data_IF_229220901814
#
_entry.id   IF_229220901814
#
_cell.length_a   1.000
_cell.length_b   1.000
_cell.length_c   1.000
_cell.angle_alpha   90.00
_cell.angle_beta   90.00
_cell.angle_gamma   90.00
#
_symmetry.space_group_name_H-M   'P 1'
#
loop_
_entity.id
_entity.type
_entity.pdbx_description
1 polymer ?
#
# COMPACT_ATOMS: atom_id res chain seq x y z
N UNK A 1 1.59 -5.70 25.29
CA UNK A 1 0.74 -6.35 25.97
C UNK A 1 -0.22 -5.56 26.42
N UNK A 2 -0.46 -4.29 25.58
CA UNK A 2 -1.25 -3.31 26.15
C UNK A 2 -2.21 -2.98 25.25
N UNK A 3 -2.91 -3.63 24.35
CA UNK A 3 -4.25 -3.56 23.33
C UNK A 3 -5.28 -4.31 23.41
N UNK A 4 -5.16 -5.62 24.26
CA UNK A 4 -6.63 -6.14 24.49
C UNK A 4 -6.90 -5.17 25.88
N UNK A 5 -6.14 -4.63 26.85
CA UNK A 5 -6.86 -4.22 27.74
C UNK A 5 -7.37 -2.87 27.44
N UNK A 6 -6.84 -2.12 26.82
CA UNK A 6 -7.71 -1.15 25.86
C UNK A 6 -8.55 -1.10 25.60
N UNK A 7 -9.20 -2.25 24.69
CA UNK A 7 -10.70 -2.90 23.90
C UNK A 7 -10.93 -2.95 25.02
N UNK A 8 -10.67 -4.00 26.22
CA UNK A 8 -11.37 -4.22 27.58
C UNK A 8 -11.89 -2.89 28.01
N UNK A 9 -11.52 -2.10 28.26
CA UNK A 9 -11.46 -1.03 29.01
C UNK A 9 -12.38 0.08 28.00
N UNK A 10 -12.95 0.06 27.15
CA UNK A 10 -13.52 0.84 26.41
C UNK A 10 -15.38 0.68 26.15
N UNK A 11 -15.98 0.92 27.00
CA UNK A 11 -17.44 0.76 27.31
C UNK A 11 -18.12 1.30 26.07
N UNK A 12 -18.77 -0.22 25.47
CA UNK A 12 -20.04 0.08 24.27
C UNK A 12 -19.91 1.16 23.25
N UNK A 13 -20.07 0.25 21.95
CA UNK A 13 -20.40 0.62 20.50
C UNK A 13 -19.08 1.40 19.73
N UNK A 14 -18.28 0.55 19.76
CA UNK A 14 -17.29 0.55 18.51
C UNK A 14 -17.65 -0.35 17.81
N UNK A 15 -17.78 -0.12 16.37
CA UNK A 15 -17.93 -1.35 15.34
C UNK A 15 -16.76 -1.98 14.72
N UNK A 16 -16.95 -3.06 14.92
CA UNK A 16 -15.54 -4.22 14.15
C UNK A 16 -15.04 -3.17 13.23
N UNK A 17 -15.46 -2.39 12.32
CA UNK A 17 -14.82 -1.48 11.20
C UNK A 17 -14.25 -0.27 11.86
N UNK A 18 -14.09 0.18 13.24
CA UNK A 18 -13.39 1.47 13.91
C UNK A 18 -12.60 1.18 14.30
N UNK A 19 -12.53 -0.75 14.88
CA UNK A 19 -11.31 -1.22 15.41
C UNK A 19 -10.47 -1.63 14.74
N UNK A 20 -10.66 -2.16 13.43
CA UNK A 20 -9.72 -2.43 12.21
C UNK A 20 -8.94 -1.19 11.77
N UNK A 21 -9.87 -0.03 11.41
CA UNK A 21 -9.31 1.15 11.04
C UNK A 21 -8.39 1.51 12.09
N UNK A 22 -8.84 1.63 13.86
CA UNK A 22 -7.81 2.02 15.02
C UNK A 22 -6.70 1.13 14.66
N UNK A 23 -6.34 -0.21 14.36
CA UNK A 23 -5.64 -1.16 14.22
C UNK A 23 -4.67 -0.73 13.35
N UNK A 24 -5.01 -0.67 12.11
CA UNK A 24 -4.35 -0.72 10.95
C UNK A 24 -3.92 0.59 11.27
N UNK A 25 -4.37 1.65 11.24
CA UNK A 25 -3.64 3.00 11.67
C UNK A 25 -2.56 2.93 12.63
N UNK A 26 -2.77 2.34 13.54
CA UNK A 26 -1.73 1.95 14.81
C UNK A 26 -0.46 0.92 13.77
N UNK A 27 -0.73 0.39 12.87
CA UNK A 27 0.59 -0.57 12.70
C UNK A 27 1.04 0.26 11.29
N UNK A 28 0.26 1.10 10.51
CA UNK A 28 0.65 1.99 9.77
C UNK A 28 1.80 3.29 10.57
N UNK A 29 1.20 3.53 11.44
CA UNK A 29 2.19 4.75 12.65
C UNK A 29 3.64 3.91 12.86
N UNK A 30 2.93 2.71 13.53
CA UNK A 30 3.68 1.96 13.89
C UNK A 30 5.02 1.52 13.23
N UNK A 31 4.52 1.04 11.96
CA UNK A 31 6.03 1.03 10.41
C UNK A 31 6.72 1.96 10.49
N UNK A 32 6.01 3.31 10.50
CA UNK A 32 6.88 4.74 10.10
C UNK A 32 7.40 5.45 11.11
N UNK A 33 7.11 4.77 12.79
CA UNK A 33 7.31 5.14 14.02
C UNK A 33 8.48 4.79 14.50
N UNK A 34 8.49 3.02 13.83
CA UNK A 34 9.53 2.13 14.17
C UNK A 34 10.68 2.42 13.13
N UNK A 35 10.56 3.48 12.24
CA UNK A 35 11.36 3.96 11.01
C UNK A 35 12.30 2.83 10.56
N UNK A 36 11.33 1.54 10.32
CA UNK A 36 11.94 0.29 9.32
C UNK A 36 12.81 1.23 8.44
N UNK A 37 12.25 1.71 7.86
CA UNK A 37 12.92 2.37 6.06
C UNK A 37 13.95 3.23 6.56
N UNK A 38 14.11 3.85 8.04
CA UNK A 38 15.43 4.81 8.40
C UNK A 38 16.10 3.72 9.39
N UNK A 39 15.98 2.39 9.50
CA UNK A 39 17.29 1.53 10.63
C UNK A 39 18.13 1.50 9.45
N UNK A 40 18.84 2.18 10.11
CA UNK A 40 20.65 2.14 9.58
C UNK A 40 20.87 0.57 9.55
N UNK A 41 21.38 -0.08 10.91
CA UNK A 41 21.58 -1.42 10.92
C UNK A 41 21.05 -2.53 9.79
N UNK A 42 19.55 -2.18 9.55
CA UNK A 42 18.67 -3.31 8.91
C UNK A 42 19.31 -2.98 7.12
N UNK A 43 19.31 -1.76 7.12
CA UNK A 43 20.22 -0.99 5.60
C UNK A 43 21.40 -1.86 5.25
N UNK A 44 22.15 -1.74 6.39
CA UNK A 44 23.77 -2.49 6.20
C UNK A 44 23.48 -4.06 6.08
N UNK A 45 22.69 -4.54 6.78
CA UNK A 45 22.61 -5.70 6.82
C UNK A 45 22.44 -6.52 5.23
N UNK A 46 20.96 -5.70 4.92
CA UNK A 46 20.46 -6.29 3.43
C UNK A 46 21.82 -5.72 2.36
N UNK A 47 22.46 -5.38 2.19
CA UNK A 47 22.94 -4.30 1.47
C UNK A 47 23.98 -5.08 1.56
N UNK A 48 24.76 -6.05 2.59
CA UNK A 48 26.18 -7.24 2.68
C UNK A 48 24.83 -8.51 2.47
N UNK A 49 24.24 -8.51 2.88
CA UNK A 49 23.42 -9.67 2.18
C UNK A 49 23.43 -10.55 1.17
N UNK A 50 23.24 -9.20 -0.14
CA UNK A 50 22.54 -9.13 -1.36
C UNK A 50 24.01 -9.33 -1.84
N UNK A 51 24.95 -9.33 -1.40
CA UNK A 51 26.83 -9.72 -2.05
C UNK A 51 27.22 -10.73 -1.01
N UNK A 52 27.00 -11.44 -0.06
CA UNK A 52 27.58 -11.70 0.78
C UNK A 52 26.61 -13.46 0.38
N UNK A 53 25.30 -13.47 -0.24
CA UNK A 53 24.44 -14.76 -0.17
C UNK A 53 24.02 -14.44 -2.05
N UNK A 54 24.82 -13.75 -2.55
CA UNK A 54 24.77 -13.80 -4.34
C UNK A 54 24.48 -14.88 -5.30
N UNK A 55 25.43 -16.14 -4.65
CA UNK A 55 24.72 -17.26 -5.60
C UNK A 55 23.69 -18.13 -5.38
N UNK A 56 23.04 -17.65 -4.58
CA UNK A 56 21.87 -18.20 -3.57
C UNK A 56 20.75 -17.71 -3.74
N UNK A 57 21.10 -16.39 -4.47
CA UNK A 57 19.66 -15.64 -5.12
C UNK A 57 19.00 -15.69 -6.51
N UNK A 58 18.13 -15.74 -6.29
CA UNK A 58 17.38 -15.54 -7.83
C UNK A 58 16.90 -14.38 -8.81
N UNK A 59 16.32 -13.63 -9.47
CA UNK A 59 16.45 -13.04 -9.84
C UNK A 59 15.02 -12.24 -9.26
N UNK A 60 14.31 -12.83 -8.59
CA UNK A 60 12.93 -12.20 -7.73
C UNK A 60 13.60 -11.91 -6.50
N UNK A 61 14.53 -12.54 -5.71
CA UNK A 61 15.24 -11.87 -4.78
C UNK A 61 15.71 -11.06 -4.98
N UNK A 62 16.92 -11.08 -5.84
CA UNK A 62 17.39 -9.48 -6.30
C UNK A 62 16.76 -8.36 -6.14
N UNK A 63 15.74 -8.82 -7.09
CA UNK A 63 14.44 -7.04 -7.57
C UNK A 63 14.11 -7.27 -6.31
N UNK A 64 13.64 -8.20 -5.14
CA UNK A 64 13.05 -7.87 -4.09
C UNK A 64 13.93 -6.90 -3.12
N UNK A 65 15.30 -7.47 -2.71
CA UNK A 65 16.17 -6.42 -2.36
C UNK A 65 16.04 -5.35 -2.74
N UNK A 66 16.61 -4.98 -4.24
CA UNK A 66 16.69 -3.76 -4.65
C UNK A 66 15.56 -2.57 -4.32
N UNK A 67 14.22 -3.50 -4.28
CA UNK A 67 13.02 -2.45 -4.28
C UNK A 67 13.56 -1.85 -2.31
N UNK A 68 13.46 -2.94 -1.35
CA UNK A 68 13.40 -2.68 -0.35
C UNK A 68 14.66 -1.35 0.16
N UNK A 69 16.13 -1.77 -0.97
CA UNK A 69 17.48 -0.86 -0.49
C UNK A 69 16.75 0.18 -1.33
N UNK A 70 16.26 0.44 -2.71
CA UNK A 70 15.54 1.80 -3.01
C UNK A 70 14.58 2.58 -2.09
N UNK A 71 13.87 2.07 -1.03
CA UNK A 71 12.98 2.77 -0.57
C UNK A 71 13.93 3.15 1.09
N UNK A 72 15.05 2.31 1.28
CA UNK A 72 15.99 3.00 2.59
C UNK A 72 16.51 4.26 2.52
N UNK A 73 17.05 4.04 0.89
CA UNK A 73 17.84 5.60 0.05
C UNK A 73 17.00 6.03 -0.23
N UNK A 74 15.87 6.37 -0.34
CA UNK A 74 15.00 7.60 -0.78
C UNK A 74 15.11 7.92 0.89
N UNK A 75 14.91 7.21 1.84
CA UNK A 75 14.63 7.65 3.53
C UNK A 75 16.08 8.67 3.69
N UNK A 76 16.93 8.72 2.63
CA UNK A 76 17.90 9.12 3.56
C UNK A 76 19.07 8.85 4.53
N UNK A 77 18.63 7.10 4.40
CA UNK A 77 19.65 6.28 5.66
C UNK A 77 21.10 6.00 5.63
N UNK A 78 21.24 6.37 4.00
CA UNK A 78 22.28 5.66 3.42
C UNK A 78 23.54 6.97 3.83
N UNK A 79 23.11 8.20 4.03
CA UNK A 79 23.83 9.51 4.04
C UNK A 79 24.22 9.48 5.87
N UNK A 80 25.81 10.25 5.19
CA UNK A 80 26.39 10.25 6.65
C UNK A 80 25.55 11.43 7.44
N UNK A 81 25.91 10.93 8.68
CA UNK A 81 25.18 12.24 9.50
C UNK A 81 25.12 13.75 9.58
N UNK A 82 26.25 14.25 8.87
CA UNK A 82 26.79 15.34 8.70
C UNK A 82 25.97 15.64 7.47
N UNK A 83 25.35 14.77 6.75
CA UNK A 83 24.71 15.24 5.27
C UNK A 83 23.48 15.09 5.74
N UNK A 84 22.88 14.45 6.64
CA UNK A 84 21.49 14.15 6.90
C UNK A 84 21.19 15.53 7.67
N UNK A 85 22.36 15.95 8.62
CA UNK A 85 22.09 17.01 9.60
C UNK A 85 21.89 18.20 8.70
N UNK A 86 22.53 18.47 7.41
CA UNK A 86 22.66 19.61 6.66
C UNK A 86 21.45 19.38 6.05
N UNK A 87 20.68 18.00 5.05
CA UNK A 87 19.10 17.83 4.55
C UNK A 87 18.41 18.46 5.16
N UNK A 88 18.27 18.50 6.67
CA UNK A 88 17.20 18.72 7.38
C UNK A 88 17.28 20.00 7.76
N UNK A 89 18.56 20.62 7.68
CA UNK A 89 18.81 22.23 7.97
C UNK A 89 18.06 22.60 6.33
N UNK A 90 18.19 22.19 5.58
CA UNK A 90 17.93 22.62 4.23
C UNK A 90 16.54 22.73 3.74
N UNK A 91 15.68 21.68 4.61
CA UNK A 91 14.74 21.67 4.78
C UNK A 91 13.87 22.51 5.45
N UNK A 92 14.23 22.56 6.47
CA UNK A 92 13.92 23.98 7.62
C UNK A 92 14.33 24.98 6.89
N UNK A 93 15.43 25.43 6.51
CA UNK A 93 15.24 26.91 5.29
C UNK A 93 14.32 27.25 4.40
N UNK A 94 14.04 26.17 3.34
CA UNK A 94 12.95 26.04 2.61
C UNK A 94 11.19 26.48 3.34
N UNK A 95 11.06 25.86 4.66
CA UNK A 95 9.91 26.23 5.04
C UNK A 95 9.68 27.69 5.65
N UNK A 96 11.03 27.84 6.11
CA UNK A 96 11.17 28.94 6.69
C UNK A 96 11.73 30.10 5.43
N UNK A 97 11.81 29.91 4.91
CA UNK A 97 12.11 31.07 3.18
C UNK A 97 10.57 31.34 2.36
N UNK A 98 9.53 30.00 2.92
CA UNK A 98 7.96 30.02 2.24
C UNK A 98 7.47 30.73 2.97
N UNK A 99 7.99 30.81 4.41
CA UNK A 99 6.75 31.71 5.70
C UNK A 99 7.20 33.34 5.60
N UNK A 100 8.35 33.32 5.15
CA UNK A 100 8.90 34.81 5.13
C UNK A 100 8.07 35.14 4.12
N UNK A 101 8.26 34.45 3.01
CA UNK A 101 7.73 35.38 1.91
C UNK A 101 5.71 35.56 2.23
N UNK A 102 5.36 35.09 2.36
CA UNK A 102 3.87 35.14 2.88
C UNK A 102 2.86 33.65 2.57
N UNK A 103 4.26 32.58 1.99
CA UNK A 103 3.31 30.99 2.17
C UNK A 103 3.26 30.23 3.18
N UNK A 104 1.85 29.51 3.04
CA UNK A 104 2.04 28.26 3.85
C UNK A 104 3.02 27.36 4.74
N UNK A 105 3.60 27.08 3.15
CA UNK A 105 4.95 26.23 2.89
C UNK A 105 5.79 26.40 1.73
N UNK A 106 6.70 25.38 1.77
CA UNK A 106 7.16 25.76 0.32
C UNK A 106 6.91 25.17 -0.51
N UNK A 107 6.15 24.29 -0.25
CA UNK A 107 4.77 23.66 -1.69
C UNK A 107 3.64 24.37 -2.23
N UNK A 108 3.36 25.55 -1.07
CA UNK A 108 2.38 26.30 -1.80
C UNK A 108 3.20 27.23 -2.19
N UNK A 109 4.40 27.61 -2.20
CA UNK A 109 5.46 28.19 -2.43
C UNK A 109 5.85 28.45 -4.31
N UNK A 110 6.52 26.67 -4.26
CA UNK A 110 6.75 26.28 -5.74
C UNK A 110 5.89 26.09 -6.22
N UNK A 111 4.99 25.62 -5.90
CA UNK A 111 3.59 25.48 -6.86
C UNK A 111 2.95 27.20 -7.64
N UNK A 112 3.12 28.02 -6.82
CA UNK A 112 2.96 29.52 -7.73
C UNK A 112 3.35 29.50 -8.77
N UNK A 113 3.49 29.81 -9.81
CA UNK A 113 3.26 29.76 -11.33
C UNK A 113 3.63 28.25 -11.55
N UNK A 114 3.50 27.18 -11.57
CA UNK A 114 3.38 26.07 -12.00
C UNK A 114 1.74 25.48 -12.39
N UNK A 115 1.67 24.60 -13.86
CA UNK A 115 1.20 24.23 -14.08
C UNK A 115 -0.46 23.86 -13.74
N UNK A 116 -0.76 23.50 -11.83
CA UNK A 116 -1.49 23.13 -11.71
C UNK A 116 -1.85 23.94 -10.23
N UNK A 117 -1.31 25.23 -10.45
CA UNK A 117 -1.33 26.52 -9.39
C UNK A 117 -1.10 26.81 -8.07
N UNK A 118 -1.93 25.50 -7.07
CA UNK A 118 -1.64 25.47 -6.37
C UNK A 118 -1.28 23.89 -5.54
N UNK A 119 -0.92 23.74 -4.49
CA UNK A 119 -0.66 22.58 -3.89
C UNK A 119 -1.46 21.85 -3.94
N UNK A 120 -2.68 22.22 -3.38
CA UNK A 120 -4.07 21.33 -3.28
C UNK A 120 -4.47 20.54 -4.51
N UNK A 121 -4.38 21.68 -5.73
CA UNK A 121 -4.65 21.37 -6.92
C UNK A 121 -3.33 19.50 -7.48
N UNK A 122 -2.38 20.06 -7.69
CA UNK A 122 -1.15 19.31 -7.23
C UNK A 122 -2.00 17.70 -6.42
N UNK A 123 -1.89 17.66 -5.01
CA UNK A 123 -2.29 16.75 -4.16
C UNK A 123 -3.52 15.79 -4.52
N UNK A 124 -4.69 16.49 -5.10
CA UNK A 124 -5.99 16.54 -5.57
C UNK A 124 -5.55 15.52 -6.97
N UNK A 125 -4.92 16.04 -7.57
CA UNK A 125 -4.52 15.22 -9.21
C UNK A 125 -3.62 13.78 -8.79
N UNK A 126 -2.98 14.27 -7.97
CA UNK A 126 -1.87 12.86 -7.37
C UNK A 126 -2.88 11.75 -6.97
N UNK A 127 -4.05 11.99 -5.49
CA UNK A 127 -4.39 11.51 -4.91
C UNK A 127 -5.65 10.74 -6.12
N UNK A 128 -6.19 11.14 -7.34
CA UNK A 128 -7.08 11.30 -7.97
C UNK A 128 -6.68 9.94 -8.79
N UNK A 129 -5.48 10.17 -9.24
CA UNK A 129 -4.60 8.98 -10.06
C UNK A 129 -4.43 7.86 -9.28
N UNK A 130 -3.95 8.05 -8.37
CA UNK A 130 -4.01 6.81 -7.24
C UNK A 130 -4.70 5.94 -7.03
N UNK A 131 -6.32 6.69 -6.75
CA UNK A 131 -7.47 6.51 -6.53
C UNK A 131 -7.77 5.50 -7.83
N UNK A 132 -7.74 6.42 -8.57
CA UNK A 132 -8.02 5.65 -10.13
C UNK A 132 -7.41 4.40 -10.79
N UNK A 133 -6.48 4.05 -10.57
CA UNK A 133 -5.47 3.05 -10.73
C UNK A 133 -5.85 1.61 -9.27
N UNK A 134 -6.11 2.56 -8.31
CA UNK A 134 -7.06 1.55 -7.38
C UNK A 134 -8.35 0.85 -7.29
N UNK A 135 -9.05 2.29 -8.13
CA UNK A 135 -10.47 1.87 -7.86
C UNK A 135 -11.40 2.45 -9.51
N UNK A 136 -10.64 2.41 -10.40
CA UNK A 136 -11.73 3.03 -11.52
C UNK A 136 -13.08 3.52 -11.93
N UNK A 137 -13.17 4.26 -12.50
CA UNK A 137 -14.32 5.31 -12.37
C UNK A 137 -15.21 5.27 -13.49
N UNK A 138 -16.21 5.01 -13.41
CA UNK A 138 -17.46 6.03 -13.92
C UNK A 138 -17.99 5.51 -15.56
N UNK A 139 -18.31 3.93 -15.51
CA UNK A 139 -19.15 4.00 -16.51
C UNK A 139 -20.57 2.71 -16.00
N UNK A 140 -20.38 3.25 -14.78
CA UNK A 140 -21.42 2.12 -14.02
C UNK A 140 -23.09 2.15 -14.60
N UNK A 141 -23.86 2.91 -14.92
CA UNK A 141 -24.94 2.89 -14.95
C UNK A 141 -25.71 2.29 -16.27
N UNK A 142 -25.44 2.27 -17.47
CA UNK A 142 -26.01 1.97 -18.45
C UNK A 142 -25.49 0.37 -18.45
N UNK A 143 -23.85 0.21 -17.89
CA UNK A 143 -23.60 -1.24 -17.65
C UNK A 143 -23.91 -2.62 -17.40
N UNK A 144 -24.29 -1.50 -16.29
CA UNK A 144 -24.81 -2.71 -14.76
C UNK A 144 -26.43 -3.27 -15.38
N UNK A 145 -27.17 -2.93 -16.56
CA UNK A 145 -28.10 -3.91 -16.56
C UNK A 145 -27.25 -5.14 -17.74
N UNK A 146 -25.96 -5.38 -17.99
CA UNK A 146 -25.84 -6.35 -18.32
C UNK A 146 -24.52 -6.60 -17.49
N UNK A 147 -24.16 -6.38 -16.74
CA UNK A 147 -23.06 -6.48 -15.60
C UNK A 147 -23.82 -7.46 -14.34
N UNK A 148 -24.79 -7.81 -14.15
CA UNK A 148 -24.81 -8.41 -13.04
C UNK A 148 -24.01 -8.81 -12.37
N UNK A 149 -24.10 -9.54 -11.00
CA UNK A 149 -23.02 -10.14 -10.58
C UNK A 149 -22.90 -11.38 -11.13
N UNK A 150 -23.87 -12.14 -11.14
CA UNK A 150 -24.02 -13.65 -12.00
C UNK A 150 -23.45 -13.61 -13.10
N UNK A 151 -23.55 -12.40 -14.33
CA UNK A 151 -23.00 -12.66 -15.16
C UNK A 151 -21.66 -12.25 -15.55
N UNK A 152 -21.21 -11.08 -14.57
CA UNK A 152 -19.59 -10.90 -14.51
C UNK A 152 -18.71 -12.17 -13.89
N UNK A 153 -19.76 -12.97 -12.57
CA UNK A 153 -18.78 -13.90 -12.01
C UNK A 153 -18.61 -14.85 -13.07
N UNK A 154 -19.21 -15.48 -13.71
CA UNK A 154 -19.67 -16.58 -14.79
C UNK A 154 -18.70 -15.82 -15.92
N UNK A 155 -18.89 -14.99 -16.59
CA UNK A 155 -17.90 -13.93 -17.96
C UNK A 155 -16.25 -14.33 -17.32
N UNK A 156 -16.21 -14.27 -15.82
CA UNK A 156 -14.68 -14.10 -15.25
C UNK A 156 -14.36 -15.20 -15.27
N UNK A 157 -15.28 -16.33 -14.22
CA UNK A 157 -14.55 -17.20 -14.17
C UNK A 157 -14.32 -18.24 -15.69
N UNK A 158 -15.28 -17.97 -16.89
CA UNK A 158 -14.82 -18.63 -17.95
C UNK A 158 -13.56 -18.03 -18.47
N UNK A 159 -13.38 -16.80 -18.23
CA UNK A 159 -12.01 -16.18 -18.83
C UNK A 159 -11.18 -16.90 -18.78
N UNK A 160 -10.74 -17.17 -16.87
CA UNK A 160 -10.37 -17.23 -15.99
C UNK A 160 -9.36 -18.87 -16.60
N UNK A 161 -10.37 -19.60 -16.36
CA UNK A 161 -11.03 -20.98 -17.35
C UNK A 161 -10.08 -20.57 -18.61
N UNK A 162 -10.33 -20.27 -19.61
CA UNK A 162 -9.80 -20.43 -20.98
C UNK A 162 -8.25 -19.56 -20.98
N UNK A 163 -7.96 -18.63 -20.30
CA UNK A 163 -6.75 -17.89 -20.17
C UNK A 163 -5.59 -18.74 -19.34
N UNK A 164 -6.17 -19.05 -17.88
CA UNK A 164 -4.73 -19.90 -17.39
C UNK A 164 -5.49 -21.01 -16.97
N UNK A 165 -5.95 -21.67 -17.15
CA UNK A 165 -6.66 -23.04 -17.01
C UNK A 165 -7.22 -23.70 -15.97
N UNK A 166 -7.49 -22.29 -14.87
CA UNK A 166 -8.28 -22.39 -13.64
C UNK A 166 -9.79 -22.09 -13.42
N UNK A 167 -10.33 -23.38 -12.75
CA UNK A 167 -11.78 -23.58 -12.43
C UNK A 167 -12.30 -22.46 -11.01
N UNK A 168 -12.65 -21.52 -10.90
CA UNK A 168 -13.39 -21.17 -9.85
C UNK A 168 -14.74 -22.41 -9.52
N UNK A 169 -14.48 -22.74 -7.91
CA UNK A 169 -15.54 -23.56 -7.61
C UNK A 169 -15.81 -23.09 -6.07
N UNK A 170 -17.45 -23.08 -6.11
CA UNK A 170 -18.08 -22.90 -4.39
C UNK A 170 -17.57 -24.07 -3.61
N UNK A 171 -16.97 -23.64 -2.41
CA UNK A 171 -16.86 -24.57 -1.38
C UNK A 171 -18.06 -24.48 -0.45
N UNK A 172 -18.66 -25.09 0.31
CA UNK A 172 -19.40 -24.97 1.92
C UNK A 172 -18.43 -23.96 2.72
N UNK A 173 -18.82 -23.05 3.58
CA UNK A 173 -18.08 -22.03 4.52
C UNK A 173 -18.39 -23.09 5.79
N UNK A 174 -16.91 -23.19 6.30
CA UNK A 174 -17.24 -23.89 7.82
C UNK A 174 -17.35 -22.75 8.92
N UNK A 175 -17.74 -23.71 10.02
CA UNK A 175 -18.43 -22.85 11.21
C UNK A 175 -16.76 -22.08 11.89
N UNK A 176 -16.90 -20.49 12.02
CA UNK A 176 -15.94 -19.57 12.22
C UNK A 176 -14.88 -19.58 11.02
N UNK A 177 -15.24 -19.49 10.43
CA UNK A 177 -14.28 -19.25 8.63
C UNK A 177 -14.46 -17.61 8.33
N UNK A 178 -15.65 -17.54 8.35
CA UNK A 178 -15.84 -15.95 7.81
C UNK A 178 -16.61 -15.16 8.80
N UNK A 179 -16.80 -14.10 7.84
CA UNK A 179 -17.64 -13.01 8.79
C UNK A 179 -19.10 -13.34 8.22
N UNK A 180 -20.11 -12.54 9.38
CA UNK A 180 -21.55 -13.12 8.81
C UNK A 180 -22.01 -11.74 7.61
N UNK A 181 -22.89 -12.48 7.16
CA UNK A 181 -23.15 -11.80 5.98
C UNK A 181 -23.11 -12.63 4.46
N UNK A 182 -23.82 -11.62 3.80
CA UNK A 182 -23.91 -12.74 1.97
C UNK A 182 -22.76 -12.95 1.61
N UNK A 183 -22.07 -13.92 1.95
CA UNK A 183 -20.67 -14.14 1.52
C UNK A 183 -20.46 -16.16 0.84
N UNK A 184 -19.98 -15.59 -0.29
CA UNK A 184 -19.55 -17.15 -0.62
C UNK A 184 -18.40 -17.51 -1.04
N UNK A 185 -17.39 -18.70 -0.40
CA UNK A 185 -16.56 -19.29 -0.46
C UNK A 185 -16.36 -19.43 -2.24
N UNK A 186 -15.29 -18.79 -2.82
CA UNK A 186 -14.61 -19.21 -4.29
C UNK A 186 -13.19 -20.19 -3.74
N UNK A 187 -13.01 -21.44 -4.43
CA UNK A 187 -11.40 -21.94 -4.20
C UNK A 187 -11.01 -21.94 -5.68
N UNK A 188 -9.69 -21.70 -5.99
CA UNK A 188 -9.36 -22.20 -7.30
C UNK A 188 -9.18 -23.30 -7.53
N UNK A 189 -9.11 -24.39 -8.44
CA UNK A 189 -9.09 -25.50 -9.04
C UNK A 189 -8.22 -25.22 -10.22
N UNK A 190 -6.93 -25.88 -10.02
CA UNK A 190 -6.05 -25.67 -11.42
C UNK A 190 -6.52 -27.18 -12.26
N UNK A 191 -6.35 -27.12 -13.74
CA UNK A 191 -6.56 -27.89 -14.72
C UNK A 191 -5.08 -28.83 -15.03
N UNK A 192 -4.45 -29.45 -13.80
CA UNK A 192 -3.29 -30.28 -14.29
C UNK A 192 -3.65 -31.30 -14.98
N UNK A 193 -3.54 -31.06 -16.61
CA UNK A 193 -3.80 -31.95 -17.35
C UNK A 193 -2.71 -32.74 -17.35
N UNK A 194 -2.82 -34.05 -16.84
CA UNK A 194 -1.64 -35.22 -16.58
C UNK A 194 -1.41 -35.60 -18.12
N UNK A 195 -0.60 -34.95 -18.20
CA UNK A 195 0.16 -35.73 -19.72
C UNK A 195 0.97 -36.42 -19.29
N UNK A 196 0.03 -38.08 -19.83
CA UNK A 196 1.05 -39.06 -20.14
C UNK A 196 1.58 -39.32 -20.95
#
# INVERSE_FOLDING_TARGET
MDIVKQIEVGNNERTTVKLFDDLSNTICKAADLVGLNTYTSLYHMLKRSKLTEADRLDDVDKRTIDLFLNEFELSGVHLPDEKEQELRKLVCYRDELAKLTGYTSYAHRAQDNALLGTYENAHDFLWGVIQERAYGTAHYREANKFLTLGNILTGFANLVNKLYGVRLEEQPIERGEMWHGHIIKLVSASLTVSII
#
